data_IF_289690266724
#
_entry.id   IF_289690266724
#
_cell.length_a   1.000
_cell.length_b   1.000
_cell.length_c   1.000
_cell.angle_alpha   90.00
_cell.angle_beta   90.00
_cell.angle_gamma   90.00
#
_symmetry.space_group_name_H-M   'P 1'
#
loop_
_entity.id
_entity.type
_entity.pdbx_description
1 polymer ?
#
# COMPACT_ATOMS: atom_id res chain seq x y z
N UNK A 1 13.18 -16.14 11.09
CA UNK A 1 11.73 -15.87 11.79
C UNK A 1 10.56 -16.06 11.34
N UNK A 2 9.29 -16.67 11.50
CA UNK A 2 8.20 -15.97 11.00
C UNK A 2 7.57 -14.74 11.07
N UNK A 3 7.93 -13.59 9.70
CA UNK A 3 7.40 -12.69 9.14
C UNK A 3 5.92 -12.52 10.33
N UNK A 4 5.72 -11.75 11.23
CA UNK A 4 4.42 -11.25 11.25
C UNK A 4 3.85 -10.36 10.54
N UNK A 5 2.53 -10.19 10.49
CA UNK A 5 2.34 -9.04 9.50
C UNK A 5 0.76 -8.71 10.23
N UNK A 6 0.13 -7.08 10.11
CA UNK A 6 -1.14 -6.86 10.75
C UNK A 6 -2.26 -6.63 9.16
N UNK A 7 -2.81 -6.11 9.83
CA UNK A 7 -4.56 -6.36 8.46
C UNK A 7 -4.63 -4.42 8.37
N UNK A 8 -4.54 -4.09 7.32
CA UNK A 8 -5.49 -2.56 7.44
C UNK A 8 -7.32 -3.16 7.39
N UNK A 9 -8.21 -2.22 7.63
CA UNK A 9 -9.36 -2.72 8.25
C UNK A 9 -9.88 -1.76 7.78
N UNK A 10 -10.71 -1.58 6.84
CA UNK A 10 -11.57 -0.73 5.85
C UNK A 10 -12.79 -1.62 5.00
N UNK A 11 -13.64 -0.41 4.89
CA UNK A 11 -14.95 -0.65 4.00
C UNK A 11 -14.38 -0.20 2.73
N UNK A 12 -14.24 -0.93 1.49
CA UNK A 12 -13.53 -0.73 0.37
C UNK A 12 -14.24 -1.05 -0.56
N UNK A 13 -14.64 -0.50 -1.84
CA UNK A 13 -15.59 -0.48 -3.21
C UNK A 13 -14.68 -1.04 -3.78
N UNK A 14 -15.18 -2.25 -4.45
CA UNK A 14 -14.19 -2.70 -5.71
C UNK A 14 -14.60 -1.94 -6.53
N UNK A 15 -13.84 -1.86 -7.65
CA UNK A 15 -14.25 -1.02 -8.81
C UNK A 15 -14.45 -2.13 -10.13
N UNK A 16 -14.29 -3.93 -9.60
CA UNK A 16 -14.78 -4.49 -10.62
C UNK A 16 -15.99 -5.36 -10.42
N UNK A 17 -16.85 -5.22 -9.18
CA UNK A 17 -18.08 -5.90 -8.89
C UNK A 17 -18.90 -4.64 -8.35
N UNK A 18 -18.22 -3.59 -7.96
CA UNK A 18 -19.26 -2.60 -6.94
C UNK A 18 -19.46 -2.73 -5.37
N UNK A 19 -19.27 -4.33 -4.99
CA UNK A 19 -19.32 -4.58 -3.84
C UNK A 19 -18.90 -4.08 -2.70
N UNK A 20 -19.44 -3.84 -1.78
CA UNK A 20 -17.83 -2.55 -0.81
C UNK A 20 -17.94 -4.32 0.30
N UNK A 21 -16.31 -4.16 0.82
CA UNK A 21 -15.89 -5.10 1.15
C UNK A 21 -16.26 -5.08 3.11
N UNK A 22 -16.98 -6.00 4.01
CA UNK A 22 -16.49 -5.17 5.58
C UNK A 22 -15.06 -5.00 5.86
N UNK A 23 -14.81 -4.09 6.92
CA UNK A 23 -13.93 -3.45 7.61
C UNK A 23 -13.33 -4.81 8.60
N UNK A 24 -13.10 -6.24 7.83
CA UNK A 24 -12.30 -6.91 8.15
C UNK A 24 -10.84 -7.83 8.00
N UNK A 25 -10.60 -8.69 8.08
CA UNK A 25 -9.39 -9.27 7.44
C UNK A 25 -9.88 -9.89 6.16
N UNK A 26 -11.06 -10.01 5.46
CA UNK A 26 -11.47 -10.73 3.88
C UNK A 26 -10.90 -9.77 3.21
N UNK A 27 -10.47 -8.25 2.93
CA UNK A 27 -9.95 -7.99 2.13
C UNK A 27 -8.53 -8.61 1.75
N UNK A 28 -7.75 -9.12 2.68
CA UNK A 28 -6.29 -9.67 3.12
C UNK A 28 -5.54 -8.30 2.63
N UNK A 29 -5.76 -6.89 3.32
CA UNK A 29 -5.09 -5.47 2.88
C UNK A 29 -3.78 -6.09 4.17
N UNK A 30 -2.79 -6.73 3.95
CA UNK A 30 -1.82 -7.05 4.85
C UNK A 30 -0.93 -6.05 5.45
N UNK A 31 -0.08 -5.92 5.90
CA UNK A 31 1.02 -4.76 6.18
C UNK A 31 1.99 -5.19 7.65
N UNK A 32 3.21 -4.55 7.10
CA UNK A 32 4.68 -4.83 7.79
C UNK A 32 4.85 -3.35 8.55
N UNK A 33 4.31 -2.43 8.49
CA UNK A 33 5.01 -0.95 9.03
C UNK A 33 5.04 -1.34 10.29
N UNK A 34 4.68 -1.42 11.36
CA UNK A 34 4.84 -1.51 13.04
C UNK A 34 5.92 -2.41 13.44
N UNK A 35 6.39 -2.01 14.34
CA UNK A 35 7.83 -2.74 14.26
C UNK A 35 7.46 -3.86 15.11
N UNK A 36 6.62 -4.36 15.96
CA UNK A 36 5.94 -5.54 16.66
C UNK A 36 4.69 -5.90 15.50
N UNK A 37 4.16 -6.16 15.07
CA UNK A 37 2.98 -6.65 14.17
C UNK A 37 2.67 -7.78 14.93
N UNK A 38 1.15 -7.88 15.05
CA UNK A 38 0.51 -8.85 16.09
C UNK A 38 -0.65 -9.74 15.00
N UNK A 39 -0.46 -9.82 14.38
CA UNK A 39 -2.00 -9.69 13.19
C UNK A 39 -3.07 -9.45 13.87
N UNK A 40 -3.09 -7.57 14.10
CA UNK A 40 -4.09 -7.23 14.55
C UNK A 40 -5.03 -6.37 13.58
N UNK A 41 -5.89 -6.64 13.40
CA UNK A 41 -6.91 -5.00 12.82
C UNK A 41 -6.50 -3.63 12.63
N UNK A 42 -5.60 -3.07 11.87
CA UNK A 42 -6.21 -1.58 11.78
C UNK A 42 -6.88 -0.91 10.86
N UNK A 43 -7.91 -0.33 11.97
CA UNK A 43 -9.13 0.75 11.26
C UNK A 43 -8.81 1.81 11.00
N UNK A 44 -9.77 2.84 10.61
CA UNK A 44 -9.13 4.17 10.65
C UNK A 44 -9.21 4.39 12.65
N UNK A 45 -8.42 5.63 12.69
CA UNK A 45 -8.28 5.94 14.46
C UNK A 45 -7.18 5.10 15.25
N UNK A 46 -6.51 4.03 13.84
CA UNK A 46 -6.10 2.90 14.34
C UNK A 46 -4.26 3.48 14.98
N UNK A 47 -3.60 3.28 15.92
CA UNK A 47 -2.34 4.07 15.80
C UNK A 47 -1.03 3.12 15.12
N UNK A 48 -0.30 3.43 13.80
CA UNK A 48 0.15 3.49 13.17
C UNK A 48 1.93 4.40 13.15
N UNK A 49 2.84 4.31 13.90
CA UNK A 49 3.33 4.88 14.08
C UNK A 49 4.93 5.62 13.21
N UNK A 50 4.23 5.79 12.01
CA UNK A 50 4.92 6.24 10.64
C UNK A 50 5.34 7.81 11.22
N UNK A 51 6.66 8.14 10.52
CA UNK A 51 6.80 9.63 10.58
C UNK A 51 7.76 9.49 9.13
N UNK A 52 8.55 11.31 9.15
CA UNK A 52 9.14 11.15 7.97
C UNK A 52 10.45 11.12 8.27
N UNK A 53 11.12 10.81 9.17
CA UNK A 53 12.29 10.02 9.47
C UNK A 53 12.52 8.99 9.89
N UNK A 54 11.76 7.78 9.79
CA UNK A 54 11.02 6.94 9.98
C UNK A 54 11.49 6.31 8.30
N UNK A 55 10.81 6.93 7.67
CA UNK A 55 10.43 6.92 6.30
C UNK A 55 11.62 6.55 5.76
N UNK A 56 12.39 7.96 5.89
CA UNK A 56 14.13 7.93 5.23
C UNK A 56 15.02 6.88 5.89
N UNK A 57 14.57 6.62 7.22
CA UNK A 57 15.94 5.69 7.54
C UNK A 57 15.55 4.56 7.42
N UNK A 58 14.62 4.08 7.56
CA UNK A 58 14.15 1.97 7.33
C UNK A 58 13.46 1.48 6.13
N UNK A 59 13.90 0.60 5.67
CA UNK A 59 13.54 -0.09 4.51
C UNK A 59 12.49 -0.81 4.90
N UNK A 60 11.18 -0.48 4.45
CA UNK A 60 9.92 -1.57 5.37
C UNK A 60 9.47 -2.75 4.10
N UNK A 61 9.74 -3.84 4.48
CA UNK A 61 9.71 -5.41 4.21
C UNK A 61 7.71 -4.77 3.64
N UNK A 62 7.71 -5.62 2.08
CA UNK A 62 6.68 -5.12 1.29
C UNK A 62 6.28 -3.94 0.58
N UNK A 63 7.21 -2.76 0.78
CA UNK A 63 6.96 -1.74 0.29
C UNK A 63 8.15 -1.21 -0.71
N UNK A 64 7.80 -0.11 -1.19
CA UNK A 64 8.68 0.71 -2.23
C UNK A 64 8.58 1.95 -1.39
N UNK A 65 9.68 2.21 -1.49
CA UNK A 65 9.92 3.96 -0.58
C UNK A 65 9.88 5.07 -1.95
N UNK A 66 8.15 5.49 -2.45
CA UNK A 66 8.76 6.69 -3.57
C UNK A 66 8.39 7.84 -3.90
N UNK A 67 8.97 8.43 -2.37
CA UNK A 67 9.59 9.55 -1.84
C UNK A 67 9.25 9.84 -0.10
N UNK A 68 10.06 10.54 0.05
CA UNK A 68 9.68 10.96 1.41
C UNK A 68 8.91 12.06 1.28
N UNK A 69 8.45 11.78 2.33
CA UNK A 69 7.13 12.90 2.96
C UNK A 69 7.89 14.19 3.93
N UNK A 70 7.27 15.20 3.38
CA UNK A 70 7.62 16.64 4.45
C UNK A 70 6.96 16.32 5.58
N UNK A 71 8.16 16.88 6.78
CA UNK A 71 7.93 16.90 8.02
C UNK A 71 6.91 17.01 8.89
N UNK A 72 5.91 16.58 9.30
CA UNK A 72 4.28 17.15 10.02
C UNK A 72 3.06 16.75 8.76
N UNK A 73 3.71 16.54 7.48
CA UNK A 73 2.74 16.07 6.18
C UNK A 73 2.24 15.07 6.40
N UNK A 74 0.83 14.54 5.80
CA UNK A 74 0.37 13.48 5.99
C UNK A 74 1.09 12.34 5.34
N UNK A 75 1.36 11.03 5.50
CA UNK A 75 2.03 9.94 5.17
C UNK A 75 0.52 9.37 4.21
N UNK A 76 1.01 9.20 2.68
CA UNK A 76 0.20 8.68 1.46
C UNK A 76 0.60 7.19 0.83
N UNK A 77 -0.02 6.06 1.54
CA UNK A 77 0.29 4.61 1.33
C UNK A 77 -0.40 4.19 0.26
N UNK A 78 0.25 3.55 -0.84
CA UNK A 78 -0.54 2.57 -1.95
C UNK A 78 -0.46 1.31 -1.69
N UNK A 79 -1.74 0.90 -1.43
CA UNK A 79 -1.60 -0.74 -0.66
C UNK A 79 -2.46 -1.53 -1.48
N UNK A 80 -2.45 -2.43 -1.86
CA UNK A 80 -3.08 -3.94 -2.39
C UNK A 80 -4.02 -4.15 -1.51
N UNK A 81 -4.90 -4.95 -1.85
CA UNK A 81 -6.18 -5.75 -1.39
C UNK A 81 -6.64 -6.47 -2.49
N UNK A 82 -7.29 -7.65 -1.74
CA UNK A 82 -8.45 -8.64 -2.82
C UNK A 82 -9.98 -8.49 -1.97
N UNK A 83 -10.74 -8.51 -2.98
CA UNK A 83 -12.43 -8.20 -3.20
C UNK A 83 -12.88 -9.64 -2.47
N UNK A 84 -13.25 -9.86 -1.59
CA UNK A 84 -13.57 -11.32 -1.00
C UNK A 84 -14.79 -11.50 -1.71
N UNK A 85 -15.79 -10.97 -2.56
CA UNK A 85 -17.26 -10.97 -3.35
C UNK A 85 -16.60 -11.34 -4.70
N UNK A 86 -16.23 -10.40 -5.81
CA UNK A 86 -15.71 -11.26 -6.79
C UNK A 86 -14.42 -12.11 -6.74
N UNK A 87 -13.07 -12.12 -5.66
CA UNK A 87 -11.94 -12.41 -5.50
C UNK A 87 -10.87 -11.85 -7.02
N UNK A 88 -11.48 -10.66 -7.43
CA UNK A 88 -10.58 -9.52 -8.33
C UNK A 88 -9.41 -9.31 -7.06
N UNK A 89 -7.94 -10.11 -7.60
CA UNK A 89 -6.90 -9.87 -7.05
C UNK A 89 -6.09 -8.20 -7.67
N UNK A 90 -5.44 -7.90 -7.03
CA UNK A 90 -4.66 -6.23 -6.69
C UNK A 90 -5.66 -5.14 -6.97
N UNK A 91 -7.05 -4.89 -6.32
CA UNK A 91 -7.48 -3.85 -5.95
C UNK A 91 -6.53 -3.06 -5.13
N UNK A 92 -6.38 -1.62 -5.55
CA UNK A 92 -5.32 -0.86 -4.76
C UNK A 92 -6.39 -0.11 -3.64
N UNK A 93 -5.78 0.47 -2.77
CA UNK A 93 -6.53 1.20 -1.62
C UNK A 93 -5.28 2.58 -1.21
N UNK A 94 -5.86 3.54 -1.15
CA UNK A 94 -5.16 4.88 -0.43
C UNK A 94 -5.18 4.91 0.78
N UNK A 95 -4.11 4.32 2.12
CA UNK A 95 -4.20 5.13 2.97
C UNK A 95 -3.13 5.86 3.41
N UNK A 96 -3.80 6.98 4.15
CA UNK A 96 -3.16 8.31 4.60
C UNK A 96 -3.20 7.89 6.63
N UNK A 97 -2.38 8.47 6.47
CA UNK A 97 -1.69 8.03 8.32
C UNK A 97 -1.05 9.59 8.70
N UNK A 98 -1.58 9.97 9.58
CA UNK A 98 -1.24 11.55 9.74
C UNK A 98 -0.68 11.58 11.25
N UNK A 99 0.00 11.81 12.11
CA UNK A 99 0.58 11.77 12.89
C UNK A 99 0.96 10.77 13.82
N UNK A 100 1.10 9.95 13.13
CA UNK A 100 1.33 8.61 14.08
C UNK A 100 -0.25 7.76 13.39
N UNK A 101 -1.34 8.22 13.08
CA UNK A 101 -2.60 7.45 12.96
C UNK A 101 -3.49 7.54 11.99
N UNK A 102 -3.86 6.78 11.36
CA UNK A 102 -4.17 6.10 10.37
C UNK A 102 -5.89 6.93 10.16
N UNK A 103 -5.94 7.99 9.18
CA UNK A 103 -6.89 8.90 9.07
C UNK A 103 -8.14 8.32 8.53
N UNK A 104 -7.30 8.02 7.07
CA UNK A 104 -8.62 7.69 6.31
C UNK A 104 -8.00 6.43 5.34
N UNK A 105 -8.79 5.44 4.58
CA UNK A 105 -8.89 3.95 4.18
C UNK A 105 -9.54 4.46 3.14
N UNK A 106 -8.99 4.80 1.84
CA UNK A 106 -9.98 4.13 0.51
C UNK A 106 -9.80 3.51 -0.89
N UNK A 107 -10.56 2.93 -1.24
CA UNK A 107 -10.40 2.06 -2.40
C UNK A 107 -10.32 3.13 -3.63
N UNK A 108 -9.12 3.11 -4.12
CA UNK A 108 -8.56 4.18 -5.67
C UNK A 108 -8.03 3.18 -6.73
N UNK A 109 -8.03 4.02 -7.79
CA UNK A 109 -7.45 3.46 -8.99
C UNK A 109 -5.49 3.50 -9.36
N UNK A 110 -4.95 2.67 -9.40
CA UNK A 110 -3.47 3.06 -9.17
C UNK A 110 -3.04 3.61 -10.80
N UNK A 111 -3.32 5.00 -10.60
CA UNK A 111 -3.00 5.72 -11.56
C UNK A 111 -1.59 6.92 -11.39
N UNK A 112 -1.50 7.97 -12.42
CA UNK A 112 -0.34 8.85 -11.94
C UNK A 112 -0.47 9.74 -11.28
N UNK A 113 -1.73 10.26 -10.60
CA UNK A 113 -1.65 11.21 -9.44
C UNK A 113 -1.55 10.38 -8.16
N UNK A 114 -2.36 9.28 -7.88
CA UNK A 114 -2.06 8.28 -6.85
C UNK A 114 -0.40 8.13 -6.56
N UNK A 115 0.01 7.88 -7.70
CA UNK A 115 1.41 7.24 -7.79
C UNK A 115 2.33 8.23 -6.94
N UNK A 116 2.39 9.47 -7.65
CA UNK A 116 2.95 10.61 -7.42
C UNK A 116 2.80 11.44 -6.24
N UNK A 117 1.91 11.40 -5.09
CA UNK A 117 1.59 11.74 -4.01
C UNK A 117 1.73 10.56 -3.10
N UNK A 118 1.82 9.05 -3.42
CA UNK A 118 2.24 8.33 -2.48
C UNK A 118 3.79 8.25 -1.66
N UNK A 119 3.93 7.61 -0.68
CA UNK A 119 5.28 8.14 -0.05
C UNK A 119 5.88 6.46 -0.27
N UNK A 120 4.34 5.29 0.28
CA UNK A 120 5.46 4.18 0.46
C UNK A 120 4.32 3.47 -1.03
N UNK A 121 4.70 1.93 -1.46
CA UNK A 121 3.92 1.51 -2.12
C UNK A 121 3.90 -0.17 -1.93
N UNK A 122 3.21 -0.91 -2.22
CA UNK A 122 2.85 -2.00 -1.44
C UNK A 122 4.00 -2.92 -2.91
N UNK A 123 4.59 -3.99 -2.40
CA UNK A 123 5.53 -4.50 -3.43
C UNK A 123 4.79 -4.99 -4.50
N UNK A 124 3.57 -5.31 -4.59
CA UNK A 124 2.68 -5.94 -5.75
C UNK A 124 2.36 -4.96 -7.26
N UNK A 125 3.17 -3.58 -6.57
CA UNK A 125 3.15 -2.45 -7.75
C UNK A 125 4.13 -3.12 -8.99
N UNK A 126 5.34 -4.10 -8.88
CA UNK A 126 6.04 -4.80 -9.67
C UNK A 126 5.13 -5.21 -10.73
N UNK A 127 3.41 -5.44 -10.61
CA UNK A 127 2.37 -6.43 -11.36
C UNK A 127 2.52 -5.30 -12.22
N UNK A 128 1.77 -4.26 -11.79
CA UNK A 128 1.76 -2.72 -12.82
C UNK A 128 2.86 -2.49 -14.11
N UNK A 129 4.65 -2.68 -13.41
CA UNK A 129 5.32 -2.17 -14.02
C UNK A 129 5.73 -3.46 -15.18
N UNK A 130 5.21 -4.84 -14.48
CA UNK A 130 5.34 -6.42 -15.62
C UNK A 130 4.47 -5.16 -16.82
N UNK A 131 3.35 -5.02 -16.83
CA UNK A 131 2.60 -4.83 -17.55
C UNK A 131 2.67 -3.65 -18.20
N UNK A 132 3.19 -2.26 -17.70
CA UNK A 132 3.50 -0.98 -18.42
C UNK A 132 4.93 -1.24 -19.50
N UNK A 133 5.79 -2.52 -19.37
CA UNK A 133 7.27 -2.77 -19.88
C UNK A 133 7.30 -3.44 -20.40
N UNK A 134 6.15 -4.98 -20.16
CA UNK A 134 5.87 -6.40 -21.19
C UNK A 134 7.33 -6.69 -20.38
N UNK A 135 8.00 -6.66 -19.69
CA UNK A 135 9.00 -7.16 -19.02
C UNK A 135 8.71 -8.15 -17.99
N UNK A 136 9.60 -9.39 -17.25
CA UNK A 136 8.90 -10.24 -16.44
C UNK A 136 9.58 -9.63 -15.18
N UNK A 137 9.17 -10.22 -14.17
CA UNK A 137 9.67 -10.08 -12.76
C UNK A 137 10.94 -9.78 -12.51
N UNK A 138 11.46 -11.21 -13.06
CA UNK A 138 13.20 -11.65 -13.22
C UNK A 138 14.17 -10.53 -13.56
N UNK A 139 13.42 -9.67 -14.36
CA UNK A 139 14.26 -8.65 -15.03
C UNK A 139 14.02 -7.10 -14.32
N UNK A 140 12.78 -7.07 -13.85
CA UNK A 140 12.15 -6.11 -13.16
C UNK A 140 12.86 -6.02 -11.80
N UNK A 141 13.22 -6.78 -11.13
CA UNK A 141 13.68 -7.18 -9.91
C UNK A 141 15.65 -6.62 -9.90
N UNK A 142 15.94 -5.76 -11.33
CA UNK A 142 16.94 -5.45 -11.15
C UNK A 142 16.89 -3.72 -11.27
N UNK A 143 16.08 -3.48 -11.67
CA UNK A 143 15.65 -2.36 -12.09
C UNK A 143 15.16 -1.08 -10.72
N UNK A 144 15.41 -0.10 -11.19
CA UNK A 144 14.40 1.10 -9.87
C UNK A 144 13.20 0.81 -10.74
N UNK A 145 12.38 -0.05 -9.82
CA UNK A 145 11.40 -0.36 -10.09
C UNK A 145 10.25 1.33 -9.56
N UNK A 146 10.42 1.98 -8.64
CA UNK A 146 9.70 3.05 -8.91
C UNK A 146 10.11 4.62 -9.70
N UNK A 147 11.34 4.48 -10.07
CA UNK A 147 11.65 5.17 -11.53
C UNK A 147 11.09 4.74 -12.80
N UNK A 148 10.99 3.37 -12.94
CA UNK A 148 9.99 2.59 -13.99
C UNK A 148 8.44 2.96 -13.94
N UNK A 149 7.84 3.22 -13.25
CA UNK A 149 6.25 3.31 -12.69
C UNK A 149 6.11 5.05 -13.47
N UNK A 150 7.34 5.54 -12.43
CA UNK A 150 7.78 7.51 -12.75
C UNK A 150 7.48 7.47 -13.93
N UNK A 151 8.30 6.55 -15.07
CA UNK A 151 8.40 7.33 -16.30
C UNK A 151 7.35 6.67 -17.41
N UNK A 152 6.57 5.66 -17.00
CA UNK A 152 5.76 4.59 -17.46
C UNK A 152 3.92 5.15 -17.15
N UNK A 153 3.38 5.59 -16.51
CA UNK A 153 2.47 6.01 -15.92
C UNK A 153 1.87 7.17 -16.79
#
# INVERSE_FOLDING_TARGET
MPYSYDYFAAELTCPVCGETSPADHTTNMQTYLRDNPERALLPVGAPLPLDTERIRQKKYEGYLTAQVPRPGAPIHILQTWECPFCGAPANWAEVTVSHGVIERMAAVEFDRDHFERSHLIANDALGIAMDLTGKTAQELVKMDLVQILRDRL
#
